data_IF_851337549746
#
_entry.id   IF_851337549746
#
_cell.length_a   1.000
_cell.length_b   1.000
_cell.length_c   1.000
_cell.angle_alpha   90.00
_cell.angle_beta   90.00
_cell.angle_gamma   90.00
#
_symmetry.space_group_name_H-M   'P 1'
#
loop_
_entity.id
_entity.type
_entity.pdbx_description
1 polymer ?
#
# COMPACT_ATOMS: atom_id res chain seq x y z
N UNK A 1 -18.20 21.34 13.20
CA UNK A 1 -17.42 20.99 11.90
C UNK A 1 -16.50 19.96 12.33
N UNK A 2 -16.48 18.49 12.21
CA UNK A 2 -14.81 17.18 12.42
C UNK A 2 -15.60 16.26 12.12
N UNK A 3 -16.50 15.51 11.81
CA UNK A 3 -17.09 14.59 11.34
C UNK A 3 -16.20 13.64 10.42
N UNK A 4 -16.18 14.59 8.93
CA UNK A 4 -14.87 14.24 7.91
C UNK A 4 -13.84 13.83 8.45
N UNK A 5 -12.55 14.54 9.73
CA UNK A 5 -11.67 14.80 9.75
C UNK A 5 -11.68 13.03 10.35
N UNK A 6 -12.21 13.04 11.57
CA UNK A 6 -12.69 11.47 12.18
C UNK A 6 -12.96 10.23 10.89
N UNK A 7 -13.45 10.65 10.35
CA UNK A 7 -13.71 9.69 9.03
C UNK A 7 -12.78 9.38 8.09
N UNK A 8 -12.13 10.17 7.69
CA UNK A 8 -10.72 10.61 7.45
C UNK A 8 -9.50 9.39 8.30
N UNK A 9 -9.36 9.46 9.33
CA UNK A 9 -8.64 9.28 10.36
C UNK A 9 -8.78 7.33 10.62
N UNK A 10 -9.99 6.77 9.93
CA UNK A 10 -10.68 5.87 10.61
C UNK A 10 -10.36 4.93 8.88
N UNK A 11 -10.80 5.88 8.00
CA UNK A 11 -10.77 5.54 6.13
C UNK A 11 -9.28 5.46 5.80
N UNK A 12 -8.43 6.18 6.09
CA UNK A 12 -7.01 5.85 5.53
C UNK A 12 -6.62 4.47 6.23
N UNK A 13 -6.34 4.40 7.16
CA UNK A 13 -5.70 2.57 7.74
C UNK A 13 -6.79 1.63 7.38
N UNK A 14 -8.13 2.17 7.15
CA UNK A 14 -9.04 0.88 6.93
C UNK A 14 -8.59 0.61 5.00
N UNK A 15 -8.20 1.37 4.49
CA UNK A 15 -7.68 1.63 2.91
C UNK A 15 -6.49 0.91 2.93
N UNK A 16 -5.58 1.62 3.85
CA UNK A 16 -4.03 0.41 3.91
C UNK A 16 -4.39 -0.99 4.06
N UNK A 17 -5.41 -1.31 5.09
CA UNK A 17 -5.93 -2.69 4.67
C UNK A 17 -6.24 -3.26 4.16
N UNK A 18 -7.74 -2.83 3.19
CA UNK A 18 -8.02 -3.30 2.38
C UNK A 18 -6.54 -3.50 0.54
N UNK A 19 -6.21 -2.38 0.47
CA UNK A 19 -5.43 -2.90 -0.39
C UNK A 19 -4.25 -3.60 -0.12
N UNK A 20 -3.58 -3.81 1.11
CA UNK A 20 -3.14 -5.07 1.70
C UNK A 20 -3.60 -6.97 1.39
N UNK A 21 -5.05 -6.11 1.67
CA UNK A 21 -5.48 -8.02 1.40
C UNK A 21 -6.10 -8.15 0.02
N UNK A 22 -5.97 -7.17 -0.97
CA UNK A 22 -6.03 -7.32 -2.21
C UNK A 22 -4.81 -7.47 -3.07
N UNK A 23 -3.55 -7.47 -2.70
CA UNK A 23 -2.50 -7.84 -2.62
C UNK A 23 -2.21 -9.35 -2.16
N UNK A 24 -2.73 -9.80 -1.04
CA UNK A 24 -2.95 -11.07 -0.41
C UNK A 24 -3.90 -11.91 -1.63
N UNK A 25 -5.03 -11.87 -1.67
CA UNK A 25 -5.86 -12.52 -2.70
C UNK A 25 -5.43 -12.61 -3.78
N UNK A 26 -4.86 -11.71 -4.46
CA UNK A 26 -3.90 -11.46 -5.49
C UNK A 26 -3.74 -13.19 -6.11
N UNK A 27 -2.75 -13.46 -5.21
CA UNK A 27 -2.14 -14.80 -5.12
C UNK A 27 -3.05 -16.09 -5.05
N UNK A 28 -4.29 -15.71 -5.53
CA UNK A 28 -4.96 -17.18 -4.83
C UNK A 28 -6.21 -17.31 -5.89
N UNK A 29 -6.57 -16.33 -6.66
CA UNK A 29 -7.70 -16.71 -7.44
C UNK A 29 -8.15 -15.56 -8.31
N UNK A 30 -8.45 -14.98 -9.32
CA UNK A 30 -9.10 -14.16 -10.44
C UNK A 30 -9.17 -12.65 -10.48
N UNK A 31 -8.51 -12.25 -9.57
CA UNK A 31 -8.67 -10.53 -9.80
C UNK A 31 -7.60 -9.55 -10.72
N UNK A 32 -7.33 -10.31 -11.59
CA UNK A 32 -6.43 -9.68 -12.83
C UNK A 32 -6.43 -8.17 -12.78
N UNK A 33 -8.02 -7.99 -13.06
CA UNK A 33 -8.65 -6.77 -13.39
C UNK A 33 -8.12 -4.98 -12.59
N UNK A 34 -8.62 -5.67 -11.07
CA UNK A 34 -8.17 -4.34 -10.17
C UNK A 34 -6.57 -4.38 -10.07
N UNK A 35 -5.85 -5.09 -9.73
CA UNK A 35 -4.40 -4.96 -9.60
C UNK A 35 -3.60 -4.70 -10.90
N UNK A 36 -4.58 -5.58 -12.02
CA UNK A 36 -3.76 -4.63 -13.18
C UNK A 36 -4.13 -3.14 -13.60
N UNK A 37 -4.84 -2.41 -12.81
CA UNK A 37 -5.13 -1.40 -12.42
C UNK A 37 -3.76 -0.71 -11.53
N UNK A 38 -4.18 -0.89 -10.69
CA UNK A 38 -2.90 -0.66 -8.96
C UNK A 38 -1.64 -0.87 -9.77
N UNK A 39 -0.97 -1.67 -10.27
CA UNK A 39 0.31 -1.64 -10.43
C UNK A 39 0.69 -1.19 -11.88
N UNK A 40 -0.25 -0.96 -12.96
CA UNK A 40 0.47 0.03 -14.07
C UNK A 40 0.21 1.73 -13.66
N UNK A 41 -0.44 2.25 -12.32
CA UNK A 41 -0.84 2.86 -11.59
C UNK A 41 0.37 3.54 -10.91
N UNK A 42 0.65 2.70 -10.58
CA UNK A 42 2.51 2.67 -9.75
C UNK A 42 3.61 2.73 -10.69
N UNK A 43 3.30 2.32 -11.72
CA UNK A 43 4.52 2.16 -12.98
C UNK A 43 4.16 3.14 -14.05
N UNK A 44 3.17 4.25 -13.93
CA UNK A 44 2.34 5.26 -15.04
C UNK A 44 3.04 6.53 -14.41
N UNK A 45 2.98 6.56 -13.10
CA UNK A 45 3.81 7.76 -12.39
C UNK A 45 4.97 7.83 -12.62
N UNK A 46 6.07 6.64 -12.84
CA UNK A 46 7.36 6.33 -12.97
C UNK A 46 7.93 6.29 -14.40
N UNK A 47 7.55 6.05 -15.11
CA UNK A 47 7.84 5.65 -16.78
C UNK A 47 8.26 4.73 -16.53
N UNK A 48 7.57 3.73 -16.63
CA UNK A 48 8.02 2.34 -17.20
C UNK A 48 7.74 1.75 -18.69
N UNK A 49 8.21 1.62 -19.31
CA UNK A 49 8.86 1.07 -20.96
C UNK A 49 8.40 -0.34 -21.20
N UNK A 50 7.38 -0.28 -22.63
CA UNK A 50 6.48 -1.40 -22.73
C UNK A 50 6.74 -2.62 -22.98
N UNK A 51 8.43 -2.43 -23.29
CA UNK A 51 9.44 -3.90 -23.19
C UNK A 51 9.57 -4.84 -21.87
N UNK A 52 9.10 -3.93 -20.71
CA UNK A 52 9.05 -5.17 -19.46
C UNK A 52 8.08 -5.92 -19.07
N UNK A 53 6.71 -5.51 -19.87
CA UNK A 53 5.03 -5.81 -19.42
C UNK A 53 5.18 -7.63 -20.07
N UNK A 54 6.18 -7.48 -20.81
CA UNK A 54 5.97 -9.18 -21.34
C UNK A 54 6.66 -10.40 -20.27
N UNK A 55 7.44 -9.37 -19.92
CA UNK A 55 8.90 -10.65 -18.84
C UNK A 55 8.13 -10.97 -16.99
N UNK A 56 7.42 -9.86 -17.24
CA UNK A 56 6.34 -9.76 -16.14
C UNK A 56 5.09 -11.28 -15.79
N UNK A 57 4.59 -11.17 -16.92
CA UNK A 57 3.69 -12.17 -17.33
C UNK A 57 4.13 -13.88 -17.27
N UNK A 58 5.41 -13.61 -17.71
CA UNK A 58 6.23 -14.89 -17.46
C UNK A 58 6.58 -15.80 -16.38
N UNK A 59 6.51 -14.58 -15.34
CA UNK A 59 6.76 -15.54 -14.40
C UNK A 59 6.00 -14.98 -12.76
N UNK A 60 4.91 -16.03 -12.86
CA UNK A 60 3.75 -15.64 -12.50
C UNK A 60 3.59 -16.02 -10.59
N UNK A 61 4.91 -16.77 -10.47
CA UNK A 61 5.04 -17.41 -8.82
C UNK A 61 6.07 -16.94 -8.05
N UNK A 62 6.83 -15.73 -8.75
CA UNK A 62 7.70 -15.14 -8.11
C UNK A 62 7.27 -13.67 -8.20
N UNK A 63 5.98 -13.34 -8.77
CA UNK A 63 5.39 -11.66 -8.71
C UNK A 63 4.00 -12.00 -7.85
N UNK A 64 3.83 -13.25 -7.25
CA UNK A 64 2.90 -13.76 -5.97
C UNK A 64 3.79 -13.64 -4.57
N UNK A 65 4.87 -14.03 -5.13
CA UNK A 65 5.43 -13.92 -3.40
C UNK A 65 5.80 -12.92 -2.96
N UNK A 66 6.69 -12.13 -4.25
CA UNK A 66 6.29 -10.44 -4.35
C UNK A 66 4.82 -9.98 -3.46
N UNK A 67 4.05 -9.98 -4.57
CA UNK A 67 3.21 -9.26 -3.98
C UNK A 67 2.61 -9.82 -2.40
N UNK A 68 2.69 -11.28 -2.36
CA UNK A 68 2.38 -10.97 -1.05
C UNK A 68 2.85 -10.52 0.58
N UNK A 69 4.20 -10.42 -0.07
CA UNK A 69 5.19 -9.92 0.77
C UNK A 69 4.73 -8.20 1.14
N UNK A 70 4.51 -7.79 -0.49
CA UNK A 70 3.94 -6.18 -0.07
C UNK A 70 2.42 -5.87 0.12
N UNK A 71 1.71 -6.96 0.42
CA UNK A 71 0.38 -7.36 1.03
C UNK A 71 0.45 -7.22 2.45
N UNK A 72 1.31 -7.65 2.59
CA UNK A 72 1.92 -7.92 4.27
C UNK A 72 1.76 -6.61 4.76
N UNK A 73 2.97 -6.10 4.23
CA UNK A 73 3.54 -4.68 4.59
C UNK A 73 2.25 -3.54 4.57
N UNK A 74 2.05 -3.63 3.44
CA UNK A 74 0.02 -2.55 3.64
C UNK A 74 -0.27 -3.38 4.49
N UNK A 75 -0.89 -4.36 5.45
CA UNK A 75 -1.52 -4.82 5.80
C UNK A 75 -1.32 -4.88 7.73
N UNK A 76 -0.61 -4.72 7.87
CA UNK A 76 0.50 -4.78 9.25
C UNK A 76 0.49 -2.95 9.51
N UNK A 77 1.28 -2.55 8.37
CA UNK A 77 0.76 -0.49 8.51
C UNK A 77 -0.14 -0.11 8.90
N UNK A 78 -1.20 -0.60 8.19
CA UNK A 78 -2.84 0.08 8.20
C UNK A 78 -2.71 -0.54 9.74
N UNK A 79 -3.06 -2.15 9.96
CA UNK A 79 -3.65 -2.42 10.99
C UNK A 79 -2.89 -1.29 12.16
N UNK A 80 -1.82 -1.52 12.58
CA UNK A 80 -0.95 -0.75 13.48
C UNK A 80 -1.40 0.59 13.46
N UNK A 81 -1.01 1.49 12.35
CA UNK A 81 -2.06 2.78 12.30
C UNK A 81 -3.39 3.28 13.00
N UNK A 82 -4.27 1.83 12.38
CA UNK A 82 -5.64 2.14 12.63
C UNK A 82 -5.54 1.78 14.67
N UNK A 83 -4.63 1.11 15.20
CA UNK A 83 -4.51 1.25 16.75
C UNK A 83 -3.88 2.27 16.94
N UNK A 84 -2.32 2.55 16.68
CA UNK A 84 -2.70 3.96 17.42
C UNK A 84 -3.41 5.14 17.44
N UNK A 85 -4.52 4.99 16.40
CA UNK A 85 -5.33 6.06 15.87
C UNK A 85 -6.46 6.02 16.89
N UNK A 86 -6.80 4.68 17.63
CA UNK A 86 -7.82 4.72 18.49
C UNK A 86 -7.48 5.15 19.87
N UNK A 87 -6.16 4.40 20.23
CA UNK A 87 -5.50 5.03 21.74
C UNK A 87 -4.94 6.27 21.58
N UNK A 88 -4.72 7.04 20.60
CA UNK A 88 -4.85 8.89 20.75
C UNK A 88 -5.70 9.34 20.86
N UNK A 89 -6.79 8.88 20.07
CA UNK A 89 -7.86 9.34 20.36
C UNK A 89 -8.85 9.10 21.38
N UNK A 90 -8.75 7.84 22.52
CA UNK A 90 -8.74 7.62 23.34
C UNK A 90 -8.28 8.51 24.50
N UNK A 91 -6.99 8.51 24.35
CA UNK A 91 -6.09 9.49 25.49
C UNK A 91 -6.43 10.48 25.38
N UNK A 92 -6.67 11.26 23.99
CA UNK A 92 -7.09 12.85 24.52
C UNK A 92 -8.27 12.90 24.16
N UNK A 93 -9.43 12.67 24.15
CA UNK A 93 -10.79 12.95 24.84
C UNK A 93 -10.95 14.00 24.55
N UNK A 94 -10.41 15.21 25.75
CA UNK A 94 -10.40 16.46 25.85
C UNK A 94 -10.23 17.41 24.60
N UNK A 95 -8.98 16.85 23.53
CA UNK A 95 -8.94 17.54 22.69
C UNK A 95 -8.59 16.92 21.09
N UNK A 96 -9.92 16.27 20.83
CA UNK A 96 -10.14 15.36 19.59
C UNK A 96 -9.71 16.05 18.63
N UNK A 97 -10.30 17.24 18.16
CA UNK A 97 -9.96 17.85 17.05
C UNK A 97 -8.59 18.34 16.87
N UNK A 98 -7.85 18.80 18.16
CA UNK A 98 -6.85 18.91 17.83
C UNK A 98 -5.91 17.53 17.22
N UNK A 99 -6.18 16.93 18.06
CA UNK A 99 -5.31 15.11 18.18
C UNK A 99 -5.90 14.89 16.78
N UNK A 100 -6.99 15.31 16.36
CA UNK A 100 -7.14 14.56 14.62
C UNK A 100 -6.60 14.46 13.44
N UNK A 101 -5.98 16.32 13.65
CA UNK A 101 -5.60 16.94 12.51
C UNK A 101 -4.45 16.81 12.49
N UNK A 102 -3.32 16.27 13.74
CA UNK A 102 -2.16 16.19 13.47
C UNK A 102 -2.04 14.55 13.45
N UNK A 103 -2.77 14.30 13.68
CA UNK A 103 -3.05 12.37 13.34
C UNK A 103 -3.13 11.93 11.80
N UNK A 104 -4.11 13.20 11.43
CA UNK A 104 -4.17 12.81 9.64
C UNK A 104 -2.79 13.40 9.21
N UNK A 105 -2.44 14.57 9.30
CA UNK A 105 -1.20 14.69 9.02
C UNK A 105 -0.32 13.40 9.01
N UNK A 106 -0.10 12.76 10.22
CA UNK A 106 1.29 11.54 10.42
C UNK A 106 0.37 10.29 10.00
N UNK A 107 -0.88 10.18 9.51
CA UNK A 107 -1.22 8.84 8.84
C UNK A 107 -1.19 9.44 7.41
N UNK A 108 -1.04 10.04 6.91
CA UNK A 108 -0.73 10.76 5.27
C UNK A 108 1.10 10.51 4.83
N UNK A 109 1.79 11.00 6.07
CA UNK A 109 3.29 10.27 6.06
C UNK A 109 3.54 9.00 6.00
N UNK A 110 2.80 8.35 6.50
CA UNK A 110 2.53 6.86 6.73
C UNK A 110 2.99 5.91 5.14
N UNK A 111 1.50 6.90 5.07
CA UNK A 111 1.11 6.21 3.36
C UNK A 111 1.89 6.14 2.74
N UNK A 112 2.57 7.87 2.78
CA UNK A 112 3.24 7.77 1.46
C UNK A 112 4.68 7.20 1.70
N UNK A 113 4.75 6.98 3.07
CA UNK A 113 6.05 5.65 3.28
C UNK A 113 6.23 4.53 3.04
N UNK A 114 5.29 4.45 2.86
CA UNK A 114 4.57 2.38 2.98
C UNK A 114 4.72 2.58 0.98
N UNK A 115 3.72 3.47 0.41
CA UNK A 115 4.27 3.60 -1.16
C UNK A 115 5.00 3.50 -1.55
N UNK A 116 6.15 4.04 -1.10
CA UNK A 116 7.40 4.44 -1.38
C UNK A 116 7.90 2.81 -1.34
N UNK A 117 8.10 2.60 -0.16
CA UNK A 117 8.92 1.24 0.45
C UNK A 117 8.48 0.11 -0.24
N UNK A 118 7.05 0.13 -0.85
CA UNK A 118 6.42 -0.90 -1.41
C UNK A 118 6.69 -1.25 -2.85
N UNK A 119 6.69 0.08 -3.81
CA UNK A 119 7.37 0.77 -4.86
C UNK A 119 8.89 0.65 -5.16
N UNK A 120 9.85 0.55 -4.44
CA UNK A 120 10.87 0.34 -4.05
C UNK A 120 11.16 -1.27 -4.09
N UNK A 121 10.32 -1.94 -3.13
CA UNK A 121 10.87 -3.27 -3.24
C UNK A 121 10.48 -3.95 -4.57
N UNK A 122 8.99 -3.63 -5.05
CA UNK A 122 8.74 -3.60 -6.58
C UNK A 122 9.73 -3.57 -7.50
N UNK A 123 10.36 -2.57 -7.79
CA UNK A 123 11.18 -2.04 -8.88
C UNK A 123 12.79 -2.90 -8.46
N UNK A 124 12.99 -2.78 -7.03
CA UNK A 124 14.47 -3.69 -6.64
C UNK A 124 14.29 -5.10 -7.39
N UNK A 125 13.37 -5.78 -7.31
CA UNK A 125 12.86 -7.27 -7.71
C UNK A 125 12.86 -6.93 -9.04
N UNK A 126 12.41 -6.37 -9.93
CA UNK A 126 12.15 -6.36 -11.37
C UNK A 126 13.88 -5.94 -12.13
N UNK A 127 14.24 -4.77 -11.38
CA UNK A 127 15.80 -4.71 -12.05
C UNK A 127 16.98 -5.57 -11.97
N UNK A 128 16.91 -6.49 -10.71
CA UNK A 128 17.55 -7.77 -10.58
C UNK A 128 17.35 -8.96 -11.55
N UNK A 129 16.79 -9.00 -12.44
CA UNK A 129 16.52 -9.82 -13.70
C UNK A 129 17.06 -9.00 -15.09
N UNK A 130 17.33 -7.87 -15.33
CA UNK A 130 17.66 -7.22 -16.37
C UNK A 130 19.55 -7.99 -16.11
N UNK A 131 20.09 -7.69 -15.38
CA UNK A 131 20.96 -8.03 -14.69
C UNK A 131 21.53 -9.44 -14.80
N UNK A 132 20.95 -10.55 -14.32
CA UNK A 132 21.12 -12.08 -14.41
C UNK A 132 20.60 -12.73 -15.73
N UNK A 133 20.55 -11.70 -16.85
CA UNK A 133 19.95 -12.38 -18.07
C UNK A 133 21.30 -11.89 -19.51
N UNK A 134 22.40 -11.71 -18.49
CA UNK A 134 23.38 -10.82 -19.77
C UNK A 134 24.55 -11.72 -19.15
#
# INVERSE_FOLDING_TARGET
MNILMLTCNIAIPVLMIFIGILFKCNSYKKIDKTLDLIIPLAMFFNGFSDGEREHLCKNTNKLASVNRKCGLIWSISGACTLLFTMILLILNKSNIYNTSVTLLEAECLILVAVFVTVEYILKRNFNKKLMNNI
#
